data_IF_951531343847
#
_entry.id   IF_951531343847
#
_cell.length_a   1.000
_cell.length_b   1.000
_cell.length_c   1.000
_cell.angle_alpha   90.00
_cell.angle_beta   90.00
_cell.angle_gamma   90.00
#
_symmetry.space_group_name_H-M   'P 1'
#
loop_
_entity.id
_entity.type
_entity.pdbx_description
1 polymer ?
#
# COMPACT_ATOMS: atom_id res chain seq x y z
N UNK A 1 -0.13 -16.96 -0.15
CA UNK A 1 0.80 -16.14 -0.26
C UNK A 1 1.45 -15.52 1.42
N UNK A 2 2.98 -15.90 1.44
CA UNK A 2 2.92 -15.82 3.07
C UNK A 2 3.50 -14.79 3.03
N UNK A 3 2.79 -14.14 4.26
CA UNK A 3 2.88 -12.62 4.37
C UNK A 3 4.51 -12.68 5.37
N UNK A 4 5.32 -11.70 4.00
CA UNK A 4 6.32 -11.50 4.27
C UNK A 4 6.37 -10.23 5.41
N UNK A 5 6.75 -10.46 6.52
CA UNK A 5 7.19 -9.88 7.82
C UNK A 5 8.03 -8.31 7.64
N UNK A 6 7.74 -7.39 7.26
CA UNK A 6 8.33 -6.33 6.90
C UNK A 6 9.00 -5.86 8.55
N UNK A 7 10.44 -5.55 8.27
CA UNK A 7 11.32 -5.22 9.55
C UNK A 7 10.63 -3.68 9.84
N UNK A 8 10.73 -3.37 11.07
CA UNK A 8 10.52 -2.10 11.78
C UNK A 8 11.61 -0.56 10.86
N UNK A 9 10.85 0.20 10.39
CA UNK A 9 11.46 1.27 10.05
C UNK A 9 11.92 1.88 11.17
N UNK A 10 13.52 2.33 10.86
CA UNK A 10 14.09 3.58 12.07
C UNK A 10 13.42 4.99 11.64
N UNK A 11 14.01 5.40 13.14
CA UNK A 11 13.84 6.90 13.06
C UNK A 11 14.74 7.86 11.86
N UNK A 12 15.08 7.21 10.65
CA UNK A 12 16.30 7.97 9.93
C UNK A 12 14.96 8.90 8.93
N UNK A 13 15.44 10.34 8.66
CA UNK A 13 15.33 10.96 7.60
C UNK A 13 15.24 11.18 6.62
N UNK A 14 16.09 10.34 5.75
CA UNK A 14 16.46 9.75 4.82
C UNK A 14 17.05 8.20 4.34
N UNK A 15 16.19 7.57 3.55
CA UNK A 15 16.81 6.01 2.91
C UNK A 15 16.76 6.15 1.68
N UNK A 16 17.92 5.78 1.34
CA UNK A 16 18.52 5.13 0.17
C UNK A 16 17.63 4.03 -0.25
N UNK A 17 17.82 3.93 -2.03
CA UNK A 17 16.78 3.18 -2.55
C UNK A 17 16.79 1.68 -2.25
N UNK A 18 18.44 1.05 -1.80
CA UNK A 18 18.82 -0.14 -1.23
C UNK A 18 18.30 -0.28 -0.09
N UNK A 19 18.22 0.76 1.06
CA UNK A 19 17.52 0.75 2.29
C UNK A 19 16.02 0.22 2.29
N UNK A 20 15.30 1.29 1.41
CA UNK A 20 13.96 0.71 1.10
C UNK A 20 13.58 -0.65 0.71
N UNK A 21 14.93 -1.21 -0.32
CA UNK A 21 14.06 -1.84 -1.10
C UNK A 21 14.45 -3.25 -0.11
N UNK A 22 14.84 -3.20 0.90
CA UNK A 22 15.52 -4.06 2.38
C UNK A 22 13.98 -3.84 3.19
N UNK A 23 13.60 -3.00 3.35
CA UNK A 23 12.56 -2.42 4.48
C UNK A 23 11.62 -2.85 4.04
N UNK A 24 10.86 -2.58 2.61
CA UNK A 24 9.59 -3.12 2.20
C UNK A 24 9.56 -4.36 1.47
N UNK A 25 10.74 -5.49 1.13
CA UNK A 25 10.89 -6.31 0.30
C UNK A 25 10.49 -6.22 -0.99
N UNK A 26 10.94 -5.23 -1.79
CA UNK A 26 10.92 -4.63 -2.95
C UNK A 26 11.83 -4.49 -3.69
N UNK A 27 12.20 -4.83 -5.09
CA UNK A 27 13.26 -4.64 -5.58
C UNK A 27 13.58 -3.37 -6.07
N UNK A 28 14.78 -3.01 -6.13
CA UNK A 28 14.88 -1.52 -6.53
C UNK A 28 14.65 -1.20 -8.14
N UNK A 29 14.76 -2.02 -9.24
CA UNK A 29 14.26 -1.78 -10.46
C UNK A 29 12.33 -1.22 -10.44
N UNK A 30 11.94 -2.42 -9.18
CA UNK A 30 10.41 -1.80 -8.98
C UNK A 30 10.14 -0.68 -8.35
N UNK A 31 11.42 0.11 -7.51
CA UNK A 31 10.73 1.27 -6.47
C UNK A 31 11.21 2.19 -8.04
N UNK A 32 11.92 1.89 -8.55
CA UNK A 32 12.33 3.05 -9.57
C UNK A 32 10.69 3.00 -10.77
N UNK A 33 10.55 2.20 -10.97
CA UNK A 33 9.19 2.00 -11.80
C UNK A 33 8.20 2.58 -11.01
N UNK A 34 7.77 2.58 -9.73
CA UNK A 34 6.51 2.90 -8.82
C UNK A 34 7.05 4.60 -9.39
N UNK A 35 8.25 4.84 -8.92
CA UNK A 35 7.99 6.66 -8.96
C UNK A 35 7.96 7.16 -10.25
N UNK A 36 7.31 6.17 -11.53
CA UNK A 36 7.22 6.78 -12.59
C UNK A 36 5.97 6.80 -12.74
N UNK A 37 4.81 5.47 -11.78
CA UNK A 37 3.68 5.12 -11.70
C UNK A 37 3.16 5.83 -10.61
N UNK A 38 3.46 6.56 -9.53
CA UNK A 38 2.65 7.21 -8.63
C UNK A 38 3.51 8.29 -8.41
N UNK A 39 2.45 9.11 -8.78
CA UNK A 39 2.89 10.86 -8.61
C UNK A 39 2.93 11.42 -7.28
N UNK A 40 2.68 10.59 -5.87
CA UNK A 40 3.09 11.16 -4.42
C UNK A 40 4.32 10.70 -3.96
N UNK A 41 4.90 9.72 -4.94
CA UNK A 41 6.14 9.44 -4.68
C UNK A 41 7.21 9.78 -5.29
N UNK A 42 7.92 10.92 -4.64
CA UNK A 42 8.81 12.00 -5.25
C UNK A 42 9.86 11.73 -4.52
N UNK A 43 10.82 10.67 -4.76
CA UNK A 43 12.42 10.67 -4.30
C UNK A 43 12.92 12.10 -4.29
N UNK A 44 13.67 13.16 -3.21
CA UNK A 44 14.56 13.45 -3.54
C UNK A 44 16.27 13.28 -4.48
N UNK A 45 16.25 14.03 -5.16
CA UNK A 45 17.44 13.50 -6.07
C UNK A 45 18.60 14.39 -5.87
N UNK A 46 19.78 13.54 -5.39
CA UNK A 46 21.06 14.43 -4.96
C UNK A 46 21.93 14.30 -6.36
N UNK A 47 23.34 15.09 -5.70
CA UNK A 47 24.24 14.85 -6.80
C UNK A 47 24.49 13.13 -6.80
N UNK A 48 25.43 12.97 -8.45
CA UNK A 48 25.09 11.37 -8.92
C UNK A 48 23.74 10.86 -9.08
N UNK A 49 22.68 11.83 -8.85
CA UNK A 49 21.43 10.67 -9.60
C UNK A 49 20.77 9.77 -8.23
N UNK A 50 21.66 9.86 -7.01
CA UNK A 50 21.03 8.98 -5.91
C UNK A 50 19.68 9.35 -5.77
N UNK A 51 18.60 8.50 -5.14
CA UNK A 51 17.97 8.61 -4.87
C UNK A 51 17.45 8.26 -3.33
N UNK A 52 17.00 9.64 -2.29
CA UNK A 52 16.57 9.67 -0.82
C UNK A 52 15.20 9.12 -1.11
N UNK A 53 14.68 8.34 -0.17
CA UNK A 53 13.32 8.75 0.25
C UNK A 53 13.23 9.14 1.75
N UNK A 54 12.31 9.94 1.45
CA UNK A 54 11.67 10.38 3.39
C UNK A 54 10.88 9.05 3.96
N UNK A 55 10.54 9.34 5.40
CA UNK A 55 9.97 8.24 6.26
C UNK A 55 8.49 7.74 5.47
N UNK A 56 8.11 9.20 5.19
CA UNK A 56 6.41 8.85 4.71
C UNK A 56 6.15 8.10 2.97
N UNK A 57 7.38 8.41 2.28
CA UNK A 57 7.32 7.76 1.37
C UNK A 57 7.64 6.37 1.39
N UNK A 58 8.57 5.69 2.43
CA UNK A 58 8.81 4.09 2.93
C UNK A 58 7.35 3.89 3.39
N UNK A 59 6.31 4.65 3.79
CA UNK A 59 5.19 4.10 4.34
C UNK A 59 3.84 3.86 3.05
N UNK A 60 4.14 4.76 2.26
CA UNK A 60 3.31 5.02 1.03
C UNK A 60 3.41 3.88 0.20
N UNK A 61 5.05 3.47 0.09
CA UNK A 61 6.03 2.12 -0.52
C UNK A 61 4.96 0.30 -0.26
N UNK A 62 5.17 0.91 1.24
CA UNK A 62 4.75 -0.38 1.85
C UNK A 62 3.00 -0.81 1.88
N UNK A 63 2.11 0.78 1.67
CA UNK A 63 0.54 0.79 1.20
C UNK A 63 0.43 0.39 -0.34
N UNK A 64 1.38 0.58 -1.17
CA UNK A 64 1.41 0.10 -2.60
C UNK A 64 2.05 -1.25 -2.51
N UNK A 65 2.53 -1.42 -2.23
CA UNK A 65 3.26 -3.12 -1.96
C UNK A 65 2.04 -4.02 -1.31
N UNK A 66 1.22 -3.55 -0.54
CA UNK A 66 -0.16 -3.97 0.06
C UNK A 66 -1.28 -4.21 -0.92
N UNK A 67 -1.59 -2.95 -1.62
CA UNK A 67 -2.42 -2.94 -2.64
C UNK A 67 -2.45 -3.78 -3.80
N UNK A 68 -1.10 -3.99 -4.33
CA UNK A 68 -0.75 -4.37 -5.61
C UNK A 68 -0.76 -6.26 -5.00
N UNK A 69 -0.44 -6.46 -4.20
CA UNK A 69 0.90 -8.52 -3.89
C UNK A 69 -0.26 -8.77 -3.01
N UNK A 70 -1.60 -7.86 -1.82
CA UNK A 70 -2.18 -8.40 -0.80
C UNK A 70 -3.90 -8.30 -1.35
N UNK A 71 -3.87 -7.43 -1.93
CA UNK A 71 -5.33 -6.73 -2.63
C UNK A 71 -5.51 -7.27 -3.63
N UNK A 72 -4.33 -7.23 -4.54
CA UNK A 72 -4.57 -7.75 -5.89
C UNK A 72 -4.80 -6.73 -7.36
N UNK A 73 -4.71 -5.20 -6.62
CA UNK A 73 -4.85 -4.50 -7.39
C UNK A 73 -4.24 -4.41 -8.53
N UNK A 74 -4.64 -3.55 -9.90
CA UNK A 74 -3.83 -3.18 -10.51
C UNK A 74 -3.15 -1.97 -10.49
N UNK A 75 -1.87 -1.66 -11.27
CA UNK A 75 -1.03 -0.30 -10.34
C UNK A 75 -2.11 1.52 -11.19
N UNK A 76 -3.35 0.76 -12.02
CA UNK A 76 -3.81 2.04 -12.02
C UNK A 76 -5.09 2.04 -11.09
N UNK A 77 -5.53 0.78 -10.31
CA UNK A 77 -6.31 0.82 -9.50
C UNK A 77 -5.75 1.13 -8.15
N UNK A 78 -4.23 0.60 -7.86
CA UNK A 78 -3.76 1.44 -6.94
C UNK A 78 -3.57 2.91 -6.94
N UNK A 79 -3.55 3.58 -7.83
CA UNK A 79 -3.15 5.19 -8.03
C UNK A 79 -4.35 5.49 -7.72
N UNK A 80 -5.65 5.31 -8.55
CA UNK A 80 -7.11 5.85 -7.98
C UNK A 80 -7.18 5.38 -6.17
N UNK A 81 -7.26 4.49 -5.87
CA UNK A 81 -7.17 4.35 -4.51
C UNK A 81 -6.49 5.22 -4.16
N UNK A 82 -5.18 5.56 -4.02
CA UNK A 82 -4.27 6.40 -3.36
C UNK A 82 -4.71 7.75 -3.46
N UNK A 83 -5.25 8.36 -4.65
CA UNK A 83 -5.65 9.58 -4.99
C UNK A 83 -7.03 9.67 -4.34
N UNK A 84 -7.80 8.75 -3.89
CA UNK A 84 -8.83 8.95 -3.80
C UNK A 84 -8.89 9.41 -2.12
N UNK A 85 -7.86 8.59 -1.44
CA UNK A 85 -7.61 8.68 0.09
C UNK A 85 -6.50 9.53 0.50
N UNK A 86 -5.84 10.09 -0.28
CA UNK A 86 -5.25 11.65 -0.32
C UNK A 86 -6.23 13.09 -0.23
N UNK A 87 -7.16 12.77 -0.86
CA UNK A 87 -8.54 14.14 -0.74
C UNK A 87 -9.56 13.67 1.16
N UNK A 88 -9.23 12.32 1.08
CA UNK A 88 -10.15 12.43 2.58
C UNK A 88 -9.09 12.29 3.85
N UNK A 89 -7.73 12.44 3.51
CA UNK A 89 -6.97 12.63 5.02
C UNK A 89 -6.46 14.32 5.01
N UNK A 90 -7.52 14.84 4.14
CA UNK A 90 -6.71 16.23 3.86
C UNK A 90 -7.33 17.16 4.88
N UNK A 91 -8.46 16.30 5.56
CA UNK A 91 -9.52 17.07 6.28
C UNK A 91 -9.85 15.99 7.56
N UNK A 92 -9.31 15.02 7.49
CA UNK A 92 -8.56 14.45 8.97
C UNK A 92 -7.95 14.55 10.22
N UNK A 93 -6.55 15.55 9.33
CA UNK A 93 -5.42 15.87 10.22
C UNK A 93 -6.15 16.70 11.53
N UNK A 94 -7.50 17.12 11.42
CA UNK A 94 -7.46 18.17 12.63
C UNK A 94 -8.98 17.44 13.65
N UNK A 95 -9.20 15.69 13.33
CA UNK A 95 -10.13 15.47 13.99
C UNK A 95 -9.17 14.33 15.07
N UNK A 96 -8.55 14.57 15.03
CA UNK A 96 -7.31 13.08 16.13
C UNK A 96 -7.50 13.50 17.59
N UNK A 97 -8.11 14.39 17.82
CA UNK A 97 -8.64 14.86 19.64
C UNK A 97 -9.87 14.21 20.22
N UNK A 98 -10.84 13.96 19.45
CA UNK A 98 -12.09 14.33 19.75
C UNK A 98 -13.07 12.50 19.80
N UNK A 99 -12.68 11.67 20.95
CA UNK A 99 -13.99 10.92 21.10
C UNK A 99 -14.28 9.84 20.28
N UNK A 100 -14.23 8.50 20.26
CA UNK A 100 -15.28 7.41 20.53
C UNK A 100 -16.31 7.29 19.70
N UNK A 101 -15.91 6.14 18.94
CA UNK A 101 -16.94 5.54 18.57
C UNK A 101 -17.51 5.60 17.21
N UNK A 102 -17.44 4.80 16.23
CA UNK A 102 -17.93 4.09 15.29
C UNK A 102 -17.75 3.53 13.94
N UNK A 103 -17.86 2.34 13.82
CA UNK A 103 -18.26 1.35 12.86
C UNK A 103 -16.97 0.64 11.83
N UNK A 104 -17.12 -0.64 12.37
CA UNK A 104 -16.21 -1.83 11.68
C UNK A 104 -16.62 -1.40 10.28
N UNK A 105 -16.31 -1.44 9.30
CA UNK A 105 -16.68 -2.14 7.75
C UNK A 105 -16.54 -3.41 8.27
N UNK A 106 -17.41 -4.47 7.94
CA UNK A 106 -17.24 -6.08 7.79
C UNK A 106 -16.24 -6.33 6.46
N UNK A 107 -15.34 -7.15 7.15
CA UNK A 107 -14.38 -7.90 6.20
C UNK A 107 -15.11 -8.73 5.78
N UNK A 108 -14.55 -9.07 4.01
CA UNK A 108 -15.00 -9.66 3.31
C UNK A 108 -15.61 -11.25 4.18
N UNK A 109 -16.10 -11.79 4.49
CA UNK A 109 -16.34 -13.04 5.13
C UNK A 109 -16.20 -13.95 4.15
N UNK A 110 -15.16 -14.49 4.19
CA UNK A 110 -14.04 -15.31 2.87
C UNK A 110 -14.89 -16.89 3.24
N UNK A 111 -15.04 -16.96 4.32
CA UNK A 111 -16.50 -18.44 4.79
C UNK A 111 -17.95 -18.63 3.65
N UNK A 112 -18.38 -17.27 3.62
CA UNK A 112 -19.40 -16.89 3.06
C UNK A 112 -19.35 -17.10 1.53
N UNK A 113 -17.71 -16.28 1.16
CA UNK A 113 -18.16 -16.28 -0.55
C UNK A 113 -17.14 -17.59 -0.46
N UNK A 114 -16.66 -18.55 -0.06
CA UNK A 114 -16.75 -19.91 -0.25
C UNK A 114 -17.34 -20.59 -0.77
N UNK A 115 -19.03 -20.69 0.29
CA UNK A 115 -20.17 -20.79 0.33
C UNK A 115 -20.79 -20.60 -1.07
N UNK A 116 -20.77 -19.04 -1.31
CA UNK A 116 -21.94 -19.21 -2.66
C UNK A 116 -21.02 -19.46 -4.08
N UNK A 117 -19.40 -19.65 -3.72
CA UNK A 117 -18.69 -20.13 -4.78
C UNK A 117 -19.40 -21.78 -5.39
N UNK A 118 -19.23 -22.32 -4.18
CA UNK A 118 -19.61 -23.77 -4.19
C UNK A 118 -21.02 -23.86 -4.86
N UNK A 119 -22.26 -22.74 -4.14
CA UNK A 119 -23.21 -22.95 -4.97
C UNK A 119 -23.41 -22.75 -6.26
N UNK A 120 -23.00 -21.82 -7.19
CA UNK A 120 -22.73 -21.55 -8.24
C UNK A 120 -21.59 -22.71 -9.44
N UNK A 121 -21.10 -23.09 -8.89
CA UNK A 121 -20.55 -24.57 -9.19
C UNK A 121 -21.15 -25.68 -9.60
N UNK A 122 -21.77 -26.07 -8.89
CA UNK A 122 -23.25 -26.83 -8.15
C UNK A 122 -24.27 -26.41 -9.22
N UNK A 123 -24.30 -25.28 -9.47
CA UNK A 123 -25.23 -24.98 -10.69
C UNK A 123 -24.95 -25.07 -11.97
N UNK A 124 -23.71 -24.96 -12.12
CA UNK A 124 -23.04 -25.05 -13.43
C UNK A 124 -23.21 -26.41 -13.90
N UNK A 125 -22.64 -27.21 -13.03
CA UNK A 125 -22.64 -28.61 -13.45
C UNK A 125 -23.14 -29.62 -13.75
N UNK A 126 -24.20 -28.99 -13.87
CA UNK A 126 -25.56 -29.96 -14.60
C UNK A 126 -25.67 -30.09 -16.12
#
# INVERSE_FOLDING_TARGET
MEKVVLPPIPAKRYFTIGEVSELCGVKPHVLRYWEQEFTQLRPVKRRGNRRYYQHHEVLLIRRIRELLYEQGFTINGARNRLDSQGRANGDEAEIAEAQGSAQAQPGVDVDQLRKEILQVIDLLGR
#
